data_IF_474351958236
#
_entry.id   IF_474351958236
#
_cell.length_a   1.000
_cell.length_b   1.000
_cell.length_c   1.000
_cell.angle_alpha   90.00
_cell.angle_beta   90.00
_cell.angle_gamma   90.00
#
_symmetry.space_group_name_H-M   'P 1'
#
loop_
_entity.id
_entity.type
_entity.pdbx_description
1 polymer ?
#
# COMPACT_ATOMS: atom_id res chain seq x y z
N UNK A 1 7.36 9.53 -26.81
CA UNK A 1 8.48 10.66 -25.88
C UNK A 1 9.62 9.62 -24.79
N UNK A 2 10.92 10.19 -24.84
CA UNK A 2 11.41 8.67 -24.55
C UNK A 2 11.72 8.96 -23.34
N UNK A 3 12.15 7.25 -22.92
CA UNK A 3 13.33 6.53 -21.94
C UNK A 3 13.06 7.10 -21.19
N UNK A 4 12.89 7.09 -19.78
CA UNK A 4 13.21 7.38 -18.28
C UNK A 4 12.43 7.37 -17.30
N UNK A 5 13.00 7.57 -16.23
CA UNK A 5 11.56 7.07 -14.98
C UNK A 5 10.66 8.43 -14.62
N UNK A 6 9.63 7.95 -15.32
CA UNK A 6 8.54 8.88 -14.98
C UNK A 6 7.64 9.53 -13.88
N UNK A 7 8.02 10.58 -13.89
CA UNK A 7 8.18 11.55 -12.21
C UNK A 7 6.35 11.67 -11.48
N UNK A 8 5.55 11.93 -13.09
CA UNK A 8 4.34 11.93 -12.91
C UNK A 8 3.46 11.24 -13.33
N UNK A 9 2.55 10.85 -12.66
CA UNK A 9 0.91 9.79 -12.85
C UNK A 9 0.03 10.22 -13.29
N UNK A 10 -0.76 10.53 -14.49
CA UNK A 10 -2.05 10.86 -15.01
C UNK A 10 -2.94 9.96 -14.32
N UNK A 11 -4.20 11.11 -13.90
CA UNK A 11 -5.21 10.36 -13.29
C UNK A 11 -5.71 9.17 -13.69
N UNK A 12 -5.91 9.31 -15.28
CA UNK A 12 -6.82 8.51 -15.72
C UNK A 12 -6.27 6.98 -15.76
N UNK A 13 -4.67 7.08 -15.23
CA UNK A 13 -3.49 5.90 -15.32
C UNK A 13 -3.68 5.37 -13.76
N UNK A 14 -4.49 6.02 -12.89
CA UNK A 14 -4.32 6.09 -11.21
C UNK A 14 -5.15 4.33 -11.32
N UNK A 15 -4.49 3.62 -10.39
CA UNK A 15 -5.56 2.18 -10.08
C UNK A 15 -6.91 2.79 -9.22
N UNK A 16 -7.80 1.68 -9.69
CA UNK A 16 -8.82 2.15 -9.58
C UNK A 16 -9.51 2.01 -8.11
N UNK A 17 -8.89 1.32 -7.32
CA UNK A 17 -8.87 0.93 -6.51
C UNK A 17 -9.01 2.48 -4.99
N UNK A 18 -8.04 3.51 -5.60
CA UNK A 18 -7.73 4.40 -5.24
C UNK A 18 -9.13 5.61 -4.85
N UNK A 19 -10.31 5.05 -6.29
CA UNK A 19 -11.56 5.49 -6.01
C UNK A 19 -11.46 7.38 -6.35
N UNK A 20 -10.79 7.58 -6.98
CA UNK A 20 -9.83 8.99 -7.56
C UNK A 20 -11.48 9.29 -8.55
N UNK A 21 -12.18 10.65 -8.38
CA UNK A 21 -12.57 11.23 -9.47
C UNK A 21 -12.59 11.75 -10.40
N UNK A 22 -13.26 11.71 -11.95
CA UNK A 22 -12.49 11.79 -12.65
C UNK A 22 -11.72 13.41 -13.43
N UNK A 23 -12.84 14.04 -12.29
CA UNK A 23 -12.86 15.98 -12.68
C UNK A 23 -11.92 16.49 -11.87
N UNK A 24 -11.31 15.81 -10.35
CA UNK A 24 -10.70 17.03 -9.93
C UNK A 24 -9.30 16.81 -10.59
N UNK A 25 -8.84 16.75 -11.50
CA UNK A 25 -7.56 17.44 -12.07
C UNK A 25 -7.11 16.66 -13.19
N UNK A 26 -5.89 17.29 -13.25
CA UNK A 26 -5.57 15.65 -14.66
C UNK A 26 -4.65 14.88 -13.95
N UNK A 27 -3.96 15.10 -12.67
CA UNK A 27 -3.15 14.08 -12.23
C UNK A 27 -2.98 13.61 -11.47
N UNK A 28 -2.63 12.76 -10.73
CA UNK A 28 -2.81 11.72 -9.21
C UNK A 28 -1.94 11.81 -8.60
N UNK A 29 -1.98 11.84 -7.45
CA UNK A 29 -0.73 11.77 -6.69
C UNK A 29 -0.02 10.51 -6.76
N UNK A 30 1.41 10.52 -7.38
CA UNK A 30 2.88 9.59 -7.72
C UNK A 30 2.93 8.79 -6.26
N UNK A 31 2.96 7.66 -6.13
CA UNK A 31 3.80 7.68 -5.19
C UNK A 31 5.05 6.94 -5.13
N UNK A 32 6.10 6.94 -4.08
CA UNK A 32 7.49 7.07 -4.12
C UNK A 32 8.05 5.68 -4.55
N UNK A 33 8.92 5.65 -5.12
CA UNK A 33 9.54 4.34 -4.71
C UNK A 33 9.56 3.76 -3.81
N UNK A 34 8.86 2.68 -2.85
CA UNK A 34 9.07 2.56 -1.25
C UNK A 34 8.22 1.00 -1.24
N UNK A 35 8.28 0.14 -0.15
CA UNK A 35 8.13 -1.50 -0.35
C UNK A 35 6.94 -1.46 -1.36
N UNK A 36 6.01 -0.61 -1.03
CA UNK A 36 4.69 -1.64 -1.62
C UNK A 36 4.96 -0.83 -3.12
N UNK A 37 4.63 -1.94 -4.55
CA UNK A 37 4.14 -1.59 -6.02
C UNK A 37 2.78 -0.68 -5.62
N UNK A 38 3.00 0.47 -6.64
CA UNK A 38 2.52 1.03 -7.28
C UNK A 38 1.10 0.96 -7.26
N UNK A 39 0.53 -0.21 -7.34
CA UNK A 39 -0.60 0.06 -8.01
C UNK A 39 -1.51 -1.20 -6.81
N UNK A 40 -0.39 -1.64 -6.12
CA UNK A 40 -0.89 -1.90 -4.81
C UNK A 40 -1.14 -1.38 -3.70
N UNK A 41 -0.01 -0.29 -3.59
CA UNK A 41 -0.35 0.76 -2.51
C UNK A 41 -1.22 1.76 -2.45
N UNK A 42 -1.42 2.36 -1.52
CA UNK A 42 -2.37 3.56 -1.58
C UNK A 42 -1.94 4.81 -0.67
N UNK A 43 -1.69 5.89 -1.70
CA UNK A 43 -0.66 6.95 -1.00
C UNK A 43 -1.23 7.72 0.31
N UNK A 44 -0.66 7.83 1.02
CA UNK A 44 -1.05 8.53 2.16
C UNK A 44 -1.41 10.08 2.24
N UNK A 45 -1.48 10.73 1.45
CA UNK A 45 -1.93 11.81 1.10
C UNK A 45 -3.64 11.91 0.83
N UNK A 46 -4.80 10.25 -0.07
CA UNK A 46 -4.99 9.84 -0.24
C UNK A 46 -5.78 9.43 0.74
N UNK A 47 -5.28 8.83 1.80
CA UNK A 47 -5.52 8.29 2.85
C UNK A 47 -6.19 9.82 3.81
N UNK A 48 -5.07 10.77 4.20
CA UNK A 48 -5.76 11.66 4.96
C UNK A 48 -6.74 12.40 4.28
N UNK A 49 -6.64 12.84 2.85
CA UNK A 49 -7.95 13.77 1.94
C UNK A 49 -9.22 12.58 1.77
N UNK A 50 -9.23 11.77 1.04
CA UNK A 50 -10.33 11.16 0.64
C UNK A 50 -10.48 10.03 1.76
N UNK A 51 -10.30 9.15 2.56
CA UNK A 51 -10.63 8.53 3.12
C UNK A 51 -11.10 9.07 4.70
N UNK A 52 -9.85 9.55 5.15
CA UNK A 52 -9.98 10.30 7.06
C UNK A 52 -10.44 11.42 6.86
N UNK A 53 -10.62 12.61 5.58
CA UNK A 53 -11.16 13.52 5.72
C UNK A 53 -10.55 14.75 6.63
N UNK A 54 -9.23 14.46 7.61
CA UNK A 54 -8.80 15.07 8.07
C UNK A 54 -8.01 16.62 7.50
N UNK A 55 -8.40 16.72 6.28
CA UNK A 55 -7.99 17.72 5.42
C UNK A 55 -8.67 17.82 4.25
N UNK A 56 -9.05 19.02 3.56
CA UNK A 56 -9.78 19.42 2.68
C UNK A 56 -8.63 19.74 1.56
N UNK A 57 -7.56 20.29 1.77
CA UNK A 57 -6.81 20.65 0.38
C UNK A 57 -5.69 19.57 0.24
N UNK A 58 -4.76 20.24 -0.50
CA UNK A 58 -3.45 19.52 -0.69
C UNK A 58 -2.62 20.08 0.14
N UNK A 59 -2.48 21.58 0.52
CA UNK A 59 -1.41 21.81 0.94
C UNK A 59 -1.86 21.51 2.71
N UNK A 60 -3.02 21.39 3.29
CA UNK A 60 -3.12 21.36 4.07
C UNK A 60 -2.54 19.66 4.94
N UNK A 61 -3.06 18.73 3.50
CA UNK A 61 -2.52 17.34 3.70
C UNK A 61 -1.09 17.64 4.11
N UNK A 62 -0.05 17.94 3.64
CA UNK A 62 1.26 18.23 3.49
C UNK A 62 1.54 19.06 4.74
N UNK A 63 0.67 20.02 5.67
CA UNK A 63 1.45 20.86 6.68
C UNK A 63 0.83 19.68 7.93
N UNK A 64 0.00 18.93 7.95
CA UNK A 64 -0.14 17.79 8.47
C UNK A 64 0.71 16.58 8.39
N UNK A 65 1.48 16.11 7.33
CA UNK A 65 2.52 15.37 7.22
C UNK A 65 4.20 15.65 8.03
N UNK A 66 4.34 17.05 7.92
CA UNK A 66 5.28 18.06 8.24
C UNK A 66 5.29 17.90 9.88
N UNK A 67 3.92 17.64 10.59
CA UNK A 67 4.01 17.97 11.79
C UNK A 67 4.20 16.71 12.39
N UNK A 68 4.85 15.36 11.74
CA UNK A 68 5.16 14.73 12.16
C UNK A 68 4.32 13.61 13.34
N UNK A 69 2.87 13.85 13.14
CA UNK A 69 2.27 13.21 14.53
C UNK A 69 2.05 11.70 13.75
N UNK A 70 2.03 11.88 12.24
CA UNK A 70 1.07 10.81 11.32
C UNK A 70 2.68 9.08 11.43
N UNK A 71 1.95 7.94 12.12
CA UNK A 71 2.98 6.99 11.92
C UNK A 71 2.19 5.94 11.33
N UNK A 72 2.99 5.07 10.30
CA UNK A 72 2.37 4.09 10.36
C UNK A 72 3.99 2.85 10.00
N UNK A 73 3.29 1.88 10.61
CA UNK A 73 3.74 1.16 11.38
C UNK A 73 4.94 0.84 12.61
N UNK A 74 4.72 2.11 13.41
CA UNK A 74 5.38 2.55 14.43
C UNK A 74 6.46 3.05 14.56
N UNK A 75 6.36 3.77 12.72
CA UNK A 75 8.02 4.25 11.95
C UNK A 75 7.53 5.82 11.66
N UNK A 76 8.48 6.64 11.36
CA UNK A 76 8.28 7.93 10.53
C UNK A 76 9.46 7.34 9.78
N UNK A 77 8.64 7.80 8.34
CA UNK A 77 9.51 6.97 7.43
C UNK A 77 10.75 8.08 6.94
N UNK A 78 11.67 7.56 6.36
CA UNK A 78 12.80 8.85 6.20
C UNK A 78 12.29 10.35 5.48
N UNK A 79 12.59 11.12 6.27
CA UNK A 79 12.06 12.68 5.62
C UNK A 79 10.20 12.86 6.44
N UNK A 80 10.16 12.22 7.69
CA UNK A 80 8.70 12.31 8.21
C UNK A 80 7.52 11.74 8.08
N UNK A 81 7.57 11.43 6.42
CA UNK A 81 6.53 10.57 5.98
C UNK A 81 6.01 9.29 6.64
N UNK A 82 5.07 9.02 6.51
CA UNK A 82 5.08 7.59 7.21
C UNK A 82 4.50 6.30 6.10
N UNK A 83 5.20 5.04 6.01
CA UNK A 83 4.91 4.19 5.04
C UNK A 83 4.64 2.73 5.64
N UNK A 84 3.75 1.84 4.94
CA UNK A 84 3.82 0.78 5.55
C UNK A 84 4.89 -0.74 4.85
N UNK A 85 5.14 -1.54 5.43
CA UNK A 85 6.14 -2.35 5.02
C UNK A 85 5.57 -3.84 5.94
N UNK A 86 4.95 -4.53 4.68
CA UNK A 86 4.83 -6.13 4.92
C UNK A 86 4.46 -6.73 3.03
N UNK A 87 5.57 -7.26 2.94
CA UNK A 87 5.78 -8.04 2.03
C UNK A 87 5.76 -9.80 2.68
N UNK A 88 6.46 -10.23 3.82
CA UNK A 88 6.53 -11.33 4.07
C UNK A 88 5.54 -11.82 5.49
N UNK A 89 4.74 -12.79 5.43
CA UNK A 89 3.95 -13.24 6.12
C UNK A 89 3.65 -13.79 7.84
N UNK A 90 5.28 -12.04 8.44
CA UNK A 90 5.36 -12.03 9.79
C UNK A 90 4.64 -11.30 10.14
N UNK A 91 3.91 -11.67 11.57
CA UNK A 91 3.81 -10.73 12.64
C UNK A 91 4.57 -9.93 13.48
N UNK A 92 5.15 -8.53 13.02
CA UNK A 92 5.52 -7.99 13.96
C UNK A 92 5.10 -6.74 15.06
N UNK A 93 5.31 -7.04 16.54
CA UNK A 93 5.21 -6.38 17.33
C UNK A 93 6.13 -5.28 17.50
N UNK A 94 5.17 -4.39 17.02
CA UNK A 94 6.22 -2.89 17.91
C UNK A 94 5.61 -2.92 19.31
N UNK A 95 6.41 -2.57 20.53
CA UNK A 95 7.98 -1.64 20.20
C UNK A 95 9.36 -2.54 19.88
N UNK A 96 9.35 -4.15 20.27
CA UNK A 96 10.18 -5.20 20.13
C UNK A 96 10.05 -5.70 18.69
N UNK A 97 10.60 -5.71 17.51
CA UNK A 97 10.76 -6.82 16.53
C UNK A 97 11.71 -8.02 16.22
N UNK A 98 11.37 -8.38 17.73
CA UNK A 98 11.47 -10.06 18.00
C UNK A 98 10.41 -10.87 16.90
N UNK A 99 11.03 -11.85 15.66
CA UNK A 99 10.32 -12.77 15.03
C UNK A 99 9.62 -13.99 15.98
N UNK A 100 8.38 -13.56 16.84
CA UNK A 100 8.10 -15.09 17.56
C UNK A 100 7.88 -16.38 16.87
N UNK A 101 7.24 -15.99 15.83
CA UNK A 101 6.38 -17.56 15.23
C UNK A 101 6.37 -17.24 13.65
N UNK A 102 6.43 -18.41 12.88
CA UNK A 102 6.64 -17.93 11.47
C UNK A 102 5.09 -19.23 11.59
N UNK A 103 4.38 -19.00 10.36
CA UNK A 103 2.89 -20.01 9.96
C UNK A 103 3.79 -20.06 8.26
N UNK A 104 3.73 -21.71 8.44
CA UNK A 104 4.22 -22.32 7.18
C UNK A 104 2.98 -21.97 5.94
N UNK A 105 3.28 -21.62 4.63
CA UNK A 105 1.73 -21.69 3.74
C UNK A 105 1.37 -23.05 3.45
N UNK A 106 0.85 -23.61 4.25
CA UNK A 106 0.53 -24.80 4.01
C UNK A 106 -1.16 -25.12 3.81
N UNK A 107 -1.19 -26.47 3.47
CA UNK A 107 -2.88 -26.62 3.18
C UNK A 107 -3.99 -26.94 5.03
N UNK A 108 -4.75 -26.10 5.08
CA UNK A 108 -5.76 -26.01 6.49
C UNK A 108 -5.05 -24.87 7.15
N UNK A 109 -4.48 -23.85 6.55
CA UNK A 109 -3.89 -22.35 7.47
C UNK A 109 -5.23 -21.31 6.47
N UNK A 110 -5.24 -20.43 7.40
CA UNK A 110 -6.11 -19.23 6.88
C UNK A 110 -5.31 -18.30 6.49
N UNK A 111 -5.80 -17.87 5.09
CA UNK A 111 -4.96 -16.93 4.30
C UNK A 111 -5.93 -16.17 3.16
N UNK A 112 -5.01 -14.48 3.25
CA UNK A 112 -6.02 -13.30 2.75
C UNK A 112 -5.37 -13.41 1.41
N UNK A 113 -6.21 -13.47 0.31
CA UNK A 113 -5.98 -13.13 -1.14
C UNK A 113 -5.52 -11.60 -1.85
N UNK A 114 -4.19 -11.64 -1.66
CA UNK A 114 -4.00 -10.09 -2.06
C UNK A 114 -3.28 -9.63 -3.39
N UNK A 115 -4.01 -10.08 -4.72
CA UNK A 115 -4.04 -10.13 -6.12
C UNK A 115 -4.96 -10.81 -6.78
N UNK A 116 -5.43 -10.23 -8.19
CA UNK A 116 -6.49 -10.76 -8.49
C UNK A 116 -8.16 -10.80 -8.38
N UNK A 117 -9.08 -11.15 -9.06
CA UNK A 117 -10.09 -10.72 -8.91
C UNK A 117 -10.78 -11.49 -7.61
N UNK A 118 -10.17 -12.20 -6.74
CA UNK A 118 -10.94 -12.45 -5.49
C UNK A 118 -10.07 -11.74 -4.12
N UNK A 119 -9.18 -10.41 -4.44
CA UNK A 119 -8.67 -9.69 -3.63
C UNK A 119 -9.49 -9.47 -2.48
N UNK A 120 -8.94 -9.52 -0.98
CA UNK A 120 -9.30 -8.79 0.09
C UNK A 120 -10.43 -10.58 0.06
N UNK A 121 -10.70 -11.39 -0.33
CA UNK A 121 -11.18 -12.41 0.20
C UNK A 121 -10.30 -13.28 1.47
N UNK A 122 -10.80 -13.59 2.56
CA UNK A 122 -10.45 -14.35 3.70
C UNK A 122 -10.86 -15.73 3.55
N UNK A 123 -10.03 -17.18 3.28
CA UNK A 123 -10.31 -18.78 3.25
C UNK A 123 -9.37 -19.24 3.92
N UNK A 124 -9.64 -20.88 4.10
CA UNK A 124 -8.67 -22.00 4.46
C UNK A 124 -8.10 -22.04 2.62
N UNK A 125 -6.75 -23.12 3.28
CA UNK A 125 -6.49 -23.41 1.68
C UNK A 125 -6.72 -24.62 1.89
N UNK A 126 -7.25 -24.96 0.85
CA UNK A 126 -7.90 -26.48 0.41
C UNK A 126 -6.98 -27.65 -0.35
N UNK A 127 -6.67 -26.73 -1.27
CA UNK A 127 -5.58 -27.33 -2.20
C UNK A 127 -4.46 -26.70 -3.02
N UNK A 128 -3.26 -27.34 -3.14
CA UNK A 128 -2.23 -26.29 -3.92
C UNK A 128 -1.84 -27.29 -5.05
N UNK A 129 -2.15 -26.73 -6.05
CA UNK A 129 -1.50 -27.12 -7.53
C UNK A 129 -0.03 -26.84 -7.88
N UNK A 130 0.80 -27.75 -8.15
CA UNK A 130 2.25 -27.10 -8.97
C UNK A 130 1.93 -27.19 -10.01
N UNK A 131 2.17 -26.21 -10.89
CA UNK A 131 2.66 -26.08 -12.29
C UNK A 131 3.73 -25.61 -12.70
N UNK A 132 4.67 -27.00 -14.05
CA UNK A 132 6.43 -26.68 -13.94
C UNK A 132 6.14 -25.88 -15.21
N UNK A 133 6.92 -24.40 -14.66
CA UNK A 133 7.26 -23.90 -15.60
C UNK A 133 6.93 -21.83 -16.10
N UNK A 134 5.47 -21.96 -15.15
CA UNK A 134 5.35 -20.59 -15.11
C UNK A 134 5.89 -19.64 -13.84
N UNK A 135 7.10 -18.77 -14.40
CA UNK A 135 7.81 -18.13 -12.93
C UNK A 135 6.94 -16.63 -13.00
#
# INVERSE_FOLDING_TARGET
MARGLKKHLKRLNAPKHWMLDKLGGAFAPKPSYRPHKSWECLPLILILWNRLKYALTYREVIAILMQQHVFVDGKLGQKGIPYLNTYDERTIRYPRPLITDFIKFDVGNVVMVTGGRNRGRVGVIKNREKHKGNI
#
